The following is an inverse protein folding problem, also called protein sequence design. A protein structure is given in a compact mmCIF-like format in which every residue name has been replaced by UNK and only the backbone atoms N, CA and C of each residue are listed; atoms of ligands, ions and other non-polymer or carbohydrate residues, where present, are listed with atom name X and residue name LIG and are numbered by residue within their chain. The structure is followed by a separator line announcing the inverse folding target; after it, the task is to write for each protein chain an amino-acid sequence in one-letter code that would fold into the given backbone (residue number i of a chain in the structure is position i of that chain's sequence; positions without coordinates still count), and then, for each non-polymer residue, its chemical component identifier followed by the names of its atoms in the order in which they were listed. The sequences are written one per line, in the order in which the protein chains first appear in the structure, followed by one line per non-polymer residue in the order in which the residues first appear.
data_IF_355454590524
#
_entry.id   IF_355454590524
#
_cell.length_a   1.000
_cell.length_b   1.000
_cell.length_c   1.000
_cell.angle_alpha   90.00
_cell.angle_beta   90.00
_cell.angle_gamma   90.00
#
_symmetry.space_group_name_H-M   'P 1'
#
loop_
_entity.id
_entity.type
_entity.pdbx_description
1 polymer ?
#
# COMPACT_ATOMS: atom_id res chain seq x y z
N UNK A 1 -6.73 -3.17 -10.38
CA UNK A 1 -5.30 -3.39 -9.68
C UNK A 1 -4.86 -2.52 -8.99
N UNK A 2 -5.08 -2.01 -8.64
CA UNK A 2 -5.31 -0.58 -7.32
C UNK A 2 -5.73 -1.31 -6.38
N UNK A 3 -7.26 -1.90 -6.39
CA UNK A 3 -7.24 -2.84 -5.54
C UNK A 3 -6.32 -3.78 -4.69
N UNK A 4 -5.63 -4.97 -5.61
CA UNK A 4 -4.87 -5.68 -5.42
C UNK A 4 -3.28 -5.07 -4.50
N UNK A 5 -2.96 -3.84 -5.32
CA UNK A 5 -2.28 -2.93 -4.51
C UNK A 5 -2.45 -2.77 -2.76
N UNK A 6 -3.77 -2.41 -2.65
CA UNK A 6 -3.93 -2.05 -1.50
C UNK A 6 -4.05 -3.28 -0.31
N UNK A 7 -4.39 -4.70 -0.96
CA UNK A 7 -4.74 -5.61 -0.08
C UNK A 7 -2.99 -5.99 -0.06
N UNK A 8 -2.35 -6.05 -0.87
CA UNK A 8 -0.61 -6.40 -0.89
C UNK A 8 -0.19 -5.46 0.41
N UNK A 9 -0.63 -4.24 0.27
CA UNK A 9 0.13 -3.41 1.67
C UNK A 9 -0.28 -3.69 2.69
N UNK A 10 -1.86 -4.23 2.59
CA UNK A 10 -2.23 -4.39 4.18
C UNK A 10 -1.66 -5.67 4.78
N UNK A 11 -1.70 -6.60 3.84
CA UNK A 11 -1.11 -7.48 4.05
C UNK A 11 0.42 -7.78 4.50
N UNK A 12 0.81 -6.96 4.28
CA UNK A 12 2.18 -6.51 4.29
C UNK A 12 2.91 -6.11 5.43
N UNK A 13 1.98 -4.77 5.73
CA UNK A 13 2.09 -4.26 7.02
C UNK A 13 1.15 -4.65 8.16
N UNK A 14 0.44 -5.61 8.02
CA UNK A 14 -0.17 -6.83 9.06
C UNK A 14 0.80 -7.43 9.25
N UNK A 15 1.87 -8.00 8.43
CA UNK A 15 2.97 -8.91 8.95
C UNK A 15 3.75 -8.08 9.48
N UNK A 16 4.43 -7.28 9.05
CA UNK A 16 5.45 -6.30 10.05
C UNK A 16 4.86 -5.95 10.98
N UNK A 17 3.43 -6.03 11.28
CA UNK A 17 3.44 -5.30 12.86
C UNK A 17 2.92 -6.26 13.82
N UNK A 18 3.10 -7.63 13.31
CA UNK A 18 2.93 -8.88 13.91
C UNK A 18 4.36 -9.10 14.41
N UNK A 19 5.44 -9.54 13.52
CA UNK A 19 6.61 -9.58 13.56
C UNK A 19 7.17 -8.22 14.99
N UNK A 20 6.89 -7.13 14.99
CA UNK A 20 7.15 -6.26 16.13
C UNK A 20 6.79 -6.79 17.33
N UNK A 21 5.42 -7.16 17.06
CA UNK A 21 4.91 -7.46 18.44
C UNK A 21 6.04 -8.71 19.15
N UNK A 22 6.28 -9.52 18.31
CA UNK A 22 6.90 -10.76 18.89
C UNK A 22 8.34 -10.37 19.06
N UNK A 23 8.82 -9.54 18.81
CA UNK A 23 10.05 -9.21 19.02
C UNK A 23 9.88 -8.44 20.61
N UNK A 24 8.34 -8.29 20.96
CA UNK A 24 8.28 -7.31 22.37
C UNK A 24 8.88 -6.50 22.53
N UNK A 25 8.98 -5.51 21.68
CA UNK A 25 9.60 -4.46 21.60
C UNK A 25 8.59 -3.32 22.52
N UNK A 26 9.51 -1.95 23.10
CA UNK A 26 8.32 -1.43 24.46
C UNK A 26 7.81 -0.35 23.70
N UNK A 27 6.86 -1.10 22.62
CA UNK A 27 6.11 0.45 21.89
C UNK A 27 4.76 0.12 22.44
N UNK A 28 4.44 1.33 23.02
CA UNK A 28 2.75 1.08 23.36
C UNK A 28 2.19 1.28 21.90
N UNK A 29 0.70 0.03 21.89
CA UNK A 29 -0.20 -0.12 21.09
C UNK A 29 -0.33 1.18 20.25
N UNK A 30 -0.90 2.26 20.81
CA UNK A 30 -1.46 3.38 20.11
C UNK A 30 -0.46 3.67 18.86
N UNK A 31 0.96 3.99 19.39
CA UNK A 31 2.14 4.19 18.77
C UNK A 31 2.03 3.51 17.50
N UNK A 32 2.03 2.33 17.77
CA UNK A 32 2.15 0.97 16.70
C UNK A 32 1.14 0.84 15.89
N UNK A 33 0.04 1.24 16.16
CA UNK A 33 -1.44 1.12 14.92
C UNK A 33 -1.24 2.55 14.40
N UNK A 34 -0.75 3.82 14.60
CA UNK A 34 -0.66 4.74 14.21
C UNK A 34 0.61 4.71 12.78
N UNK A 35 1.47 4.47 13.37
CA UNK A 35 2.69 3.97 12.42
C UNK A 35 2.44 3.34 11.35
N UNK A 36 1.73 2.10 11.77
CA UNK A 36 1.32 0.96 10.78
C UNK A 36 -0.19 2.35 9.53
N UNK A 37 -0.65 3.30 10.49
CA UNK A 37 -1.81 3.64 9.32
C UNK A 37 -0.96 4.21 8.66
N UNK A 38 -0.05 5.05 8.80
CA UNK A 38 0.65 6.24 8.24
C UNK A 38 1.29 5.64 7.02
N UNK A 39 2.56 4.17 7.51
CA UNK A 39 3.02 3.35 6.40
C UNK A 39 2.08 3.08 5.52
N UNK A 40 0.63 2.73 5.58
CA UNK A 40 -0.03 2.02 4.58
C UNK A 40 -0.52 3.62 3.87
N UNK A 41 -0.48 4.80 4.50
CA UNK A 41 -0.70 5.95 3.35
C UNK A 41 0.36 6.30 2.30
N UNK A 42 1.47 6.00 2.94
CA UNK A 42 2.13 6.49 2.47
C UNK A 42 3.25 5.80 1.38
N UNK A 43 2.94 4.11 1.78
CA UNK A 43 3.15 3.25 0.49
C UNK A 43 1.76 3.10 -0.34
N UNK A 44 0.72 3.75 -0.35
CA UNK A 44 -0.46 3.73 -1.26
C UNK A 44 -0.25 4.43 -1.73
N UNK A 45 0.08 5.85 -1.56
CA UNK A 45 0.49 6.96 -2.01
C UNK A 45 1.61 6.75 -3.43
N UNK A 46 1.99 6.28 -2.68
CA UNK A 46 3.47 6.01 -3.33
C UNK A 46 3.67 4.90 -4.81
N UNK A 47 2.28 4.08 -4.60
CA UNK A 47 2.21 2.80 -5.31
C UNK A 47 1.32 3.59 -6.71
N UNK A 48 0.50 4.05 -5.75
CA UNK A 48 -0.31 5.55 -6.95
C UNK A 48 0.30 5.41 -7.65
N UNK A 49 0.87 6.64 -7.47
CA UNK A 49 1.73 8.02 -8.33
C UNK A 49 2.51 6.67 -9.33
N UNK A 50 3.42 5.36 -9.22
CA UNK A 50 3.76 5.02 -9.68
C UNK A 50 3.46 4.42 -10.56
N UNK A 51 2.22 3.84 -10.67
CA UNK A 51 1.06 3.09 -11.43
C UNK A 51 0.57 4.36 -11.98
N UNK A 52 0.58 5.47 -11.82
CA UNK A 52 0.05 6.93 -12.61
C UNK A 52 0.62 7.03 -13.77
N UNK A 53 2.10 7.33 -13.59
CA UNK A 53 3.43 7.50 -13.99
C UNK A 53 3.74 5.99 -15.29
N UNK A 54 3.04 5.07 -15.01
CA UNK A 54 3.41 4.02 -15.84
C UNK A 54 2.15 3.76 -16.70
N UNK A 55 0.83 4.53 -16.31
CA UNK A 55 -0.01 4.63 -17.26
C UNK A 55 -1.37 3.38 -16.78
N UNK A 56 -1.23 3.26 -15.39
CA UNK A 56 -1.72 1.85 -15.01
C UNK A 56 -3.06 2.44 -14.18
N UNK A 57 -3.31 3.66 -14.16
CA UNK A 57 -4.56 4.08 -13.23
C UNK A 57 -5.65 3.50 -14.11
N UNK A 58 -6.81 3.34 -12.90
CA UNK A 58 -8.07 2.74 -13.49
C UNK A 58 -8.77 3.75 -14.47
N UNK A 59 -8.68 4.82 -14.41
CA UNK A 59 -9.10 5.35 -15.43
C UNK A 59 -8.48 5.58 -16.21
N UNK A 60 -7.07 5.71 -16.96
CA UNK A 60 -6.10 5.51 -17.91
C UNK A 60 -5.59 4.41 -18.15
N UNK A 61 -6.58 3.32 -17.74
CA UNK A 61 -5.73 1.66 -17.95
C UNK A 61 -6.85 1.46 -18.86
N UNK A 62 -8.07 2.28 -19.20
CA UNK A 62 -9.01 1.63 -20.12
C UNK A 62 -8.72 2.72 -21.51
N UNK A 63 -8.00 3.69 -21.39
CA UNK A 63 -7.08 4.61 -22.61
C UNK A 63 -6.33 3.72 -23.20
N UNK A 64 -4.77 3.12 -22.66
CA UNK A 64 -4.52 2.70 -22.53
C UNK A 64 -4.70 1.60 -23.66
N UNK A 65 -5.52 0.93 -23.42
CA UNK A 65 -6.30 -0.62 -23.89
C UNK A 65 -6.88 -0.26 -25.35
N UNK A 66 -7.32 0.89 -25.17
CA UNK A 66 -8.06 1.37 -26.52
C UNK A 66 -6.89 1.89 -27.25
N UNK A 67 -6.02 3.07 -27.15
CA UNK A 67 -4.98 3.07 -27.83
C UNK A 67 -3.91 1.88 -28.41
N UNK A 68 -3.78 0.79 -27.64
CA UNK A 68 -2.55 0.23 -28.38
C UNK A 68 -4.24 -0.75 -29.09
N UNK A 69 -4.92 -0.89 -29.53
CA UNK A 69 -5.86 -1.13 -30.04
C UNK A 69 -5.93 -0.80 -31.66
#
# INVERSE_FOLDING_TARGET
MEEDVKIRIKEELKAAKARLKAAKLPLEKGMLEDAVNRAYYVFFHAAKAMLNTLGFDARTHSGLISDSA
#
